data_IF_028191328201
#
_entry.id   IF_028191328201
#
_cell.length_a   1.000
_cell.length_b   1.000
_cell.length_c   1.000
_cell.angle_alpha   90.00
_cell.angle_beta   90.00
_cell.angle_gamma   90.00
#
_symmetry.space_group_name_H-M   'P 1'
#
loop_
_entity.id
_entity.type
_entity.pdbx_description
1 polymer ?
#
# COMPACT_ATOMS: atom_id res chain seq x y z
N UNK A 1 7.73 -21.83 14.64
CA UNK A 1 8.77 -20.87 14.65
C UNK A 1 8.08 -19.90 13.79
N UNK A 2 8.11 -18.56 14.41
CA UNK A 2 7.64 -17.54 13.68
C UNK A 2 8.42 -16.81 12.70
N UNK A 3 7.82 -16.91 11.54
CA UNK A 3 8.93 -16.37 10.57
C UNK A 3 8.68 -14.67 10.68
N UNK A 4 9.88 -13.77 10.89
CA UNK A 4 10.12 -12.42 10.93
C UNK A 4 9.43 -11.61 9.41
N UNK A 5 8.40 -11.01 10.01
CA UNK A 5 7.33 -10.27 8.85
C UNK A 5 8.44 -10.01 8.03
N UNK A 6 9.29 -9.26 8.11
CA UNK A 6 9.96 -9.12 6.93
C UNK A 6 10.55 -10.51 5.66
N UNK A 7 11.31 -11.68 6.35
CA UNK A 7 11.03 -12.88 5.78
C UNK A 7 10.11 -13.00 5.11
N UNK A 8 9.02 -13.14 5.50
CA UNK A 8 7.46 -13.46 4.86
C UNK A 8 6.78 -12.48 3.86
N UNK A 9 7.25 -11.19 4.07
CA UNK A 9 6.98 -10.47 3.09
C UNK A 9 7.77 -10.77 1.82
N UNK A 10 9.52 -10.62 2.18
CA UNK A 10 10.15 -10.49 0.92
C UNK A 10 9.92 -12.17 0.25
N UNK A 11 9.88 -13.29 0.82
CA UNK A 11 9.02 -14.75 0.24
C UNK A 11 7.94 -14.42 -0.62
N UNK A 12 6.85 -13.56 -0.03
CA UNK A 12 5.75 -13.27 -0.99
C UNK A 12 6.47 -13.00 -2.36
N UNK A 13 6.83 -11.64 -2.22
CA UNK A 13 7.12 -11.02 -3.08
C UNK A 13 7.53 -11.40 -4.58
N UNK A 14 8.82 -12.80 -4.04
CA UNK A 14 9.11 -13.48 -5.11
C UNK A 14 8.30 -14.56 -5.79
N UNK A 15 6.90 -14.80 -4.91
CA UNK A 15 5.64 -15.42 -5.93
C UNK A 15 4.64 -14.34 -6.94
N UNK A 16 4.72 -12.96 -6.37
CA UNK A 16 4.13 -11.84 -7.45
C UNK A 16 4.60 -12.13 -8.76
N UNK A 17 4.11 -12.64 -10.01
CA UNK A 17 4.04 -12.43 -11.57
C UNK A 17 3.30 -11.04 -12.00
N UNK A 18 4.43 -10.76 -12.23
CA UNK A 18 4.60 -9.46 -12.83
C UNK A 18 3.11 -9.61 -14.38
N UNK A 19 2.42 -8.41 -13.96
CA UNK A 19 1.42 -8.45 -15.45
C UNK A 19 2.04 -8.26 -16.57
N UNK A 20 1.70 -8.60 -17.76
CA UNK A 20 2.38 -8.34 -19.28
C UNK A 20 3.51 -9.39 -19.39
N UNK A 21 4.42 -9.61 -18.53
CA UNK A 21 5.34 -10.42 -18.98
C UNK A 21 5.91 -11.70 -18.10
N UNK A 22 4.41 -11.96 -17.26
CA UNK A 22 4.31 -13.21 -16.79
C UNK A 22 5.62 -13.84 -16.32
N UNK A 23 6.49 -13.31 -15.95
CA UNK A 23 8.01 -13.31 -14.89
C UNK A 23 7.39 -12.99 -13.32
N UNK A 24 8.41 -14.06 -12.67
CA UNK A 24 8.36 -13.88 -11.36
C UNK A 24 8.92 -12.33 -11.15
N UNK A 25 8.39 -11.44 -9.91
CA UNK A 25 9.39 -10.31 -9.60
C UNK A 25 10.24 -10.68 -8.81
N UNK A 26 11.69 -10.34 -9.24
CA UNK A 26 12.93 -10.63 -8.71
C UNK A 26 13.76 -9.34 -8.35
N UNK A 27 14.65 -9.41 -7.68
CA UNK A 27 16.02 -8.88 -7.73
C UNK A 27 16.17 -7.22 -7.10
N UNK A 28 14.62 -7.16 -6.16
CA UNK A 28 14.14 -5.96 -5.08
C UNK A 28 14.44 -6.14 -3.58
N UNK A 29 15.24 -6.89 -2.76
CA UNK A 29 15.16 -7.54 -1.64
C UNK A 29 15.44 -6.78 -0.99
N UNK A 30 16.57 -6.16 -1.43
CA UNK A 30 17.33 -5.16 -0.57
C UNK A 30 16.13 -3.45 -0.23
N UNK A 31 15.55 -3.20 -1.52
CA UNK A 31 14.92 -1.98 -1.19
C UNK A 31 13.26 -2.37 -0.26
N UNK A 32 12.98 -3.54 -0.96
CA UNK A 32 11.86 -4.04 0.18
C UNK A 32 12.04 -4.11 1.33
N UNK A 33 13.31 -4.42 1.86
CA UNK A 33 13.71 -4.50 3.76
C UNK A 33 14.19 -3.19 3.68
N UNK A 34 14.16 -2.45 3.16
CA UNK A 34 14.64 -0.98 3.12
C UNK A 34 13.15 -0.44 3.95
N UNK A 35 12.22 -0.68 2.78
CA UNK A 35 10.64 -0.21 2.58
C UNK A 35 10.42 -0.20 4.48
N UNK A 36 10.38 -1.72 4.33
CA UNK A 36 9.39 -2.49 5.18
C UNK A 36 10.60 -1.99 6.74
N UNK A 37 11.67 -1.77 7.32
CA UNK A 37 12.19 -1.63 8.85
C UNK A 37 12.21 -0.16 8.50
N UNK A 38 12.39 1.01 7.18
CA UNK A 38 12.70 2.33 7.89
C UNK A 38 11.50 3.09 7.36
N UNK A 39 10.77 2.78 6.28
CA UNK A 39 9.51 3.40 5.98
C UNK A 39 8.39 2.83 6.75
N UNK A 40 7.94 1.67 6.33
CA UNK A 40 6.69 0.99 7.09
C UNK A 40 6.93 0.93 8.86
N UNK A 41 7.98 0.78 9.32
CA UNK A 41 8.70 0.40 10.18
C UNK A 41 8.01 -0.46 11.17
N UNK A 42 7.65 -1.86 10.64
CA UNK A 42 6.40 -2.98 10.52
C UNK A 42 6.52 -3.57 12.13
N UNK A 43 7.83 -3.28 12.73
CA UNK A 43 9.09 -3.67 14.06
C UNK A 43 8.17 -2.93 15.21
N UNK A 44 7.64 -1.65 14.83
CA UNK A 44 7.25 -0.49 15.76
C UNK A 44 6.06 -0.56 16.38
N UNK A 45 5.74 -0.16 17.31
CA UNK A 45 4.41 0.27 18.13
C UNK A 45 3.61 0.90 16.84
N UNK A 46 2.59 1.27 16.93
CA UNK A 46 1.54 1.93 15.87
C UNK A 46 1.59 3.62 16.81
N UNK A 47 2.04 4.42 16.43
CA UNK A 47 1.59 5.64 17.15
C UNK A 47 1.58 6.99 16.09
N UNK A 48 0.18 7.64 16.30
CA UNK A 48 0.11 8.61 15.28
C UNK A 48 1.34 9.38 14.75
N UNK A 49 2.19 9.85 15.67
CA UNK A 49 3.07 10.80 15.64
C UNK A 49 4.18 10.50 14.57
N UNK A 50 3.98 8.72 14.51
CA UNK A 50 5.31 8.21 13.31
C UNK A 50 4.75 8.00 12.21
N UNK A 51 3.11 8.71 11.94
CA UNK A 51 2.71 9.23 10.31
C UNK A 51 3.56 9.51 9.60
N UNK A 52 4.22 9.20 8.52
CA UNK A 52 5.18 9.27 7.17
C UNK A 52 4.73 9.42 6.08
N UNK A 53 4.89 10.15 5.65
CA UNK A 53 4.44 10.70 3.76
C UNK A 53 5.56 10.86 3.25
N UNK A 54 5.88 9.54 2.32
CA UNK A 54 7.31 8.85 1.57
C UNK A 54 6.42 9.24 0.16
N UNK A 55 8.05 10.06 -0.75
CA UNK A 55 8.05 9.81 -1.89
C UNK A 55 8.83 9.07 -2.43
N UNK A 56 8.82 8.02 -3.33
CA UNK A 56 9.54 7.12 -3.73
C UNK A 56 10.35 7.76 -5.47
N UNK A 57 11.30 7.97 -5.76
CA UNK A 57 11.82 8.88 -6.80
C UNK A 57 12.46 7.82 -7.75
N UNK A 58 12.76 8.07 -9.20
CA UNK A 58 13.47 7.63 -9.76
C UNK A 58 13.57 7.48 -11.42
N UNK A 59 14.13 7.21 -12.06
CA UNK A 59 13.97 6.94 -13.25
C UNK A 59 12.40 6.31 -14.13
N UNK A 60 12.35 6.90 -15.50
CA UNK A 60 11.17 5.63 -15.75
C UNK A 60 11.68 4.51 -16.36
N UNK A 61 10.61 3.33 -15.99
CA UNK A 61 11.07 1.98 -16.63
C UNK A 61 11.69 1.28 -15.06
N UNK A 62 12.26 1.55 -14.39
CA UNK A 62 12.83 1.13 -13.00
C UNK A 62 12.10 0.33 -11.96
N UNK A 63 10.81 -0.06 -12.40
CA UNK A 63 9.62 -0.90 -11.67
C UNK A 63 9.23 -0.70 -10.27
N UNK A 64 9.91 0.91 -10.33
CA UNK A 64 8.62 1.28 -8.88
C UNK A 64 7.38 0.97 -8.61
N UNK A 65 6.57 1.16 -9.79
CA UNK A 65 5.17 0.61 -9.76
C UNK A 65 4.94 -0.59 -9.46
N UNK A 66 5.55 -1.51 -10.25
CA UNK A 66 5.21 -2.54 -9.59
C UNK A 66 5.75 -3.50 -8.18
N UNK A 67 7.02 -2.76 -7.89
CA UNK A 67 7.61 -3.20 -6.74
C UNK A 67 6.54 -2.49 -5.21
N UNK A 68 5.77 -1.28 -5.82
CA UNK A 68 4.74 -1.57 -5.03
C UNK A 68 3.26 -2.07 -5.31
N UNK A 69 2.91 -2.62 -6.43
CA UNK A 69 2.15 -3.70 -6.78
C UNK A 69 2.44 -5.08 -5.89
N UNK A 70 3.25 -5.56 -5.86
CA UNK A 70 4.01 -6.51 -5.73
C UNK A 70 4.16 -6.68 -3.95
N UNK A 71 4.52 -5.36 -3.46
CA UNK A 71 5.04 -5.12 -1.79
C UNK A 71 3.27 -5.00 -1.03
N UNK A 72 2.30 -4.38 -2.06
CA UNK A 72 1.07 -4.40 -1.47
C UNK A 72 0.27 -5.24 -1.44
N UNK A 73 0.13 -6.39 -2.84
CA UNK A 73 0.09 -8.17 -2.75
C UNK A 73 0.55 -8.71 -1.34
N UNK A 74 1.88 -8.36 -0.99
CA UNK A 74 2.48 -9.42 -0.20
C UNK A 74 1.85 -8.83 1.09
N UNK A 75 1.65 -7.73 1.65
CA UNK A 75 1.55 -7.06 2.58
C UNK A 75 -0.07 -7.33 2.80
N UNK A 76 -1.03 -7.76 2.17
CA UNK A 76 -2.37 -8.06 2.56
C UNK A 76 -2.86 -9.58 3.09
N UNK A 77 -1.24 -10.33 3.56
CA UNK A 77 -1.46 -11.84 4.01
C UNK A 77 -0.57 -10.83 5.34
N UNK A 78 -0.40 -10.24 5.76
CA UNK A 78 0.13 -9.75 6.77
C UNK A 78 -0.89 -8.88 8.30
N UNK A 79 -1.50 -10.12 9.16
CA UNK A 79 -2.59 -9.63 9.95
C UNK A 79 -2.38 -8.27 10.48
N UNK A 80 -1.38 -8.00 11.24
CA UNK A 80 -1.04 -6.41 11.75
C UNK A 80 -1.34 -5.37 10.48
N UNK A 81 -1.13 -5.58 9.37
CA UNK A 81 -1.25 -4.48 8.32
C UNK A 81 -2.23 -4.00 7.39
N UNK A 82 -3.09 -3.55 7.23
CA UNK A 82 -4.05 -2.74 6.19
C UNK A 82 -3.04 -2.15 5.43
N UNK A 83 -3.33 -2.58 3.90
CA UNK A 83 -2.89 -1.95 3.03
C UNK A 83 -3.72 -1.05 1.86
N UNK A 84 -3.96 -0.17 1.57
CA UNK A 84 -4.38 0.13 0.32
C UNK A 84 -3.58 0.69 -0.56
N UNK A 85 -3.45 0.59 -2.07
CA UNK A 85 -3.52 0.71 -3.07
C UNK A 85 -3.73 1.72 -3.60
N UNK A 86 -3.60 3.10 -4.54
CA UNK A 86 -4.40 3.93 -5.07
C UNK A 86 -3.62 4.33 -6.32
N UNK A 87 -4.04 3.92 -7.49
CA UNK A 87 -3.49 4.23 -8.67
C UNK A 87 -3.82 5.60 -9.48
N UNK A 88 -3.56 6.65 -8.97
CA UNK A 88 -4.50 7.94 -9.36
C UNK A 88 -3.92 8.61 -11.12
N UNK A 89 -3.34 7.61 -11.95
CA UNK A 89 -2.73 7.24 -13.32
C UNK A 89 -4.49 6.54 -13.83
N UNK A 90 -4.49 5.68 -13.23
CA UNK A 90 -5.81 4.74 -13.68
C UNK A 90 -7.18 5.18 -13.21
N UNK A 91 -8.18 5.07 -14.09
CA UNK A 91 -9.62 5.92 -13.76
C UNK A 91 -10.90 4.51 -13.60
N UNK A 92 -10.04 3.01 -14.07
CA UNK A 92 -10.92 2.13 -13.91
C UNK A 92 -10.97 1.48 -12.24
N UNK A 93 -11.64 1.35 -11.92
CA UNK A 93 -12.63 0.53 -10.68
C UNK A 93 -11.58 -1.04 -10.27
N UNK A 94 -11.30 -1.30 -11.60
CA UNK A 94 -10.68 -2.90 -11.23
C UNK A 94 -9.53 -2.94 -11.11
N UNK A 95 -8.70 -2.32 -11.79
CA UNK A 95 -6.67 -1.85 -11.47
C UNK A 95 -6.91 -1.09 -10.48
N UNK A 96 -7.46 0.02 -10.15
CA UNK A 96 -7.73 0.98 -8.67
C UNK A 96 -7.43 0.21 -7.31
N UNK A 97 -8.64 -1.19 -7.34
CA UNK A 97 -8.46 -1.58 -6.02
C UNK A 97 -8.54 -3.20 -5.89
N UNK A 98 -7.37 -3.80 -7.04
CA UNK A 98 -6.97 -5.28 -6.89
C UNK A 98 -6.73 -6.09 -5.54
N UNK A 99 -5.88 -5.12 -4.72
CA UNK A 99 -4.95 -5.47 -3.49
C UNK A 99 -6.52 -4.79 -2.15
N UNK A 100 -7.38 -4.17 -2.15
CA UNK A 100 -8.05 -3.22 -1.19
C UNK A 100 -8.80 -4.13 -0.45
N UNK A 101 -9.13 -4.25 0.70
CA UNK A 101 -10.96 -4.84 0.97
C UNK A 101 -11.65 -4.36 0.96
N UNK A 102 -12.78 -5.09 0.62
CA UNK A 102 -13.97 -4.81 0.29
C UNK A 102 -14.93 -3.51 0.69
N UNK A 103 -14.56 -4.04 2.21
CA UNK A 103 -15.38 -2.71 3.21
C UNK A 103 -14.81 -1.42 2.98
N UNK A 104 -13.17 -1.26 2.41
CA UNK A 104 -12.29 0.02 2.07
C UNK A 104 -12.97 0.63 0.63
N UNK A 105 -13.53 0.09 -0.49
CA UNK A 105 -13.37 0.15 -1.65
C UNK A 105 -14.64 1.10 -1.89
N UNK A 106 -15.45 1.16 -0.94
CA UNK A 106 -16.52 2.10 -1.15
C UNK A 106 -15.96 3.59 -0.52
N UNK A 107 -15.59 3.72 0.43
CA UNK A 107 -14.94 4.94 0.82
C UNK A 107 -13.63 5.87 -0.14
N UNK A 108 -12.59 5.01 -0.55
CA UNK A 108 -11.82 5.42 -1.47
C UNK A 108 -12.73 5.55 -3.19
N UNK A 109 -14.01 4.90 -3.26
CA UNK A 109 -14.76 5.43 -4.56
C UNK A 109 -15.31 7.20 -4.64
N UNK A 110 -15.58 7.19 -3.37
CA UNK A 110 -16.45 8.52 -2.75
C UNK A 110 -15.15 9.60 -2.90
N UNK A 111 -13.43 8.89 -2.26
CA UNK A 111 -12.64 10.31 -2.65
C UNK A 111 -12.10 10.31 -4.31
N UNK A 112 -11.92 9.43 -4.80
CA UNK A 112 -11.43 9.08 -6.34
C UNK A 112 -12.18 10.38 -6.94
N UNK A 113 -13.70 10.18 -6.98
CA UNK A 113 -14.78 11.49 -7.59
C UNK A 113 -15.12 12.67 -6.67
N UNK A 114 -14.42 12.75 -5.42
CA UNK A 114 -14.05 14.09 -5.02
C UNK A 114 -12.80 14.88 -5.35
N UNK A 115 -11.83 14.01 -6.00
CA UNK A 115 -10.48 14.38 -5.99
C UNK A 115 -10.29 14.67 -7.62
N UNK A 116 -11.07 14.25 -8.51
CA UNK A 116 -10.50 15.00 -10.04
C UNK A 116 -11.22 16.26 -10.03
N UNK A 117 -12.03 16.86 -9.26
CA UNK A 117 -12.71 18.08 -9.69
C UNK A 117 -11.57 19.33 -8.29
N UNK A 118 -10.73 18.87 -8.01
CA UNK A 118 -9.84 19.90 -7.27
C UNK A 118 -8.73 19.07 -6.55
N UNK A 119 -7.41 19.55 -7.22
CA UNK A 119 -6.09 19.25 -6.75
C UNK A 119 -5.85 19.65 -5.38
N UNK A 120 -6.16 20.80 -4.90
CA UNK A 120 -5.93 21.14 -3.46
C UNK A 120 -6.68 20.79 -2.33
N UNK A 121 -7.68 19.90 -2.66
CA UNK A 121 -8.63 19.17 -1.39
C UNK A 121 -8.01 17.60 -1.53
N UNK A 122 -6.86 17.12 -2.05
CA UNK A 122 -6.49 16.13 -2.27
C UNK A 122 -5.82 15.41 -0.62
N UNK A 123 -5.40 16.32 -0.14
CA UNK A 123 -4.54 16.16 0.94
C UNK A 123 -5.78 15.76 2.37
N UNK A 124 -6.69 16.95 2.38
CA UNK A 124 -8.10 16.63 2.89
C UNK A 124 -9.10 15.83 2.76
N UNK A 125 -8.70 15.07 1.43
CA UNK A 125 -9.97 13.84 1.02
C UNK A 125 -8.74 12.73 1.77
N UNK A 126 -7.66 12.49 1.13
CA UNK A 126 -6.61 11.78 1.87
C UNK A 126 -6.82 11.54 3.50
N UNK A 127 -7.31 12.32 4.07
CA UNK A 127 -7.32 12.64 5.85
C UNK A 127 -8.93 12.21 5.63
N UNK A 128 -9.60 12.59 4.87
CA UNK A 128 -11.19 12.07 5.37
C UNK A 128 -11.45 10.64 4.65
N UNK A 129 -10.36 9.79 3.83
CA UNK A 129 -10.31 8.89 3.59
C UNK A 129 -10.10 7.88 4.87
N UNK A 130 -8.76 8.49 5.46
CA UNK A 130 -7.64 7.39 6.79
C UNK A 130 -8.96 7.43 7.91
N UNK A 131 -9.98 9.01 8.06
CA UNK A 131 -10.92 8.97 8.88
C UNK A 131 -11.74 7.41 8.56
N UNK A 132 -12.06 7.59 7.26
CA UNK A 132 -13.14 7.05 7.31
C UNK A 132 -12.94 5.05 7.18
N UNK A 133 -11.58 4.92 6.94
CA UNK A 133 -11.23 3.26 7.24
C UNK A 133 -11.12 3.07 8.56
N UNK A 134 -9.96 3.91 9.37
CA UNK A 134 -10.03 3.87 10.55
C UNK A 134 -11.70 4.00 11.13
N UNK A 135 -12.90 4.53 10.76
CA UNK A 135 -14.29 3.74 11.16
C UNK A 135 -14.81 2.49 11.11
N UNK A 136 -14.19 2.26 9.89
CA UNK A 136 -14.99 1.21 9.17
C UNK A 136 -14.81 -0.11 10.01
N UNK A 137 -13.01 -0.17 9.58
CA UNK A 137 -12.32 -1.00 9.64
C UNK A 137 -11.48 -0.86 11.69
N UNK A 138 -12.50 -2.15 12.16
CA UNK A 138 -11.44 -1.95 13.53
C UNK A 138 -9.28 -1.68 13.36
N UNK A 139 -9.33 -0.50 13.24
CA UNK A 139 -7.74 -0.82 13.10
C UNK A 139 -7.25 -0.93 14.32
N UNK A 140 -7.69 -1.39 15.47
CA UNK A 140 -6.77 -1.38 16.74
C UNK A 140 -5.68 -1.95 16.54
N UNK A 141 -4.92 -1.33 17.18
CA UNK A 141 -3.00 -1.88 17.15
C UNK A 141 -2.45 -2.69 15.60
N UNK A 142 -3.32 -2.11 15.02
CA UNK A 142 -2.90 -2.53 12.80
C UNK A 142 -2.10 -0.84 12.31
N UNK A 143 -1.52 -1.23 11.74
CA UNK A 143 -0.65 -0.16 10.51
C UNK A 143 -1.12 -0.14 9.31
N UNK A 144 -1.99 0.87 9.13
CA UNK A 144 -2.59 1.61 7.68
C UNK A 144 -1.41 2.22 6.92
N UNK A 145 -1.51 1.82 5.28
CA UNK A 145 -0.56 1.86 4.43
C UNK A 145 -1.23 2.07 3.58
N UNK A 146 -0.74 3.68 3.00
CA UNK A 146 -1.50 3.86 1.64
C UNK A 146 -0.52 4.23 1.08
N UNK A 147 -0.66 3.34 -0.53
CA UNK A 147 0.19 3.79 -1.65
C UNK A 147 -0.09 4.25 -2.49
#
# INVERSE_FOLDING_TARGET
MMYNIEERVVKMIHEYVVPDLNVNFIDRDQEVKVILGSILKLDRDVNPANSLAHVITGPWGCGKTELFRALTKSLRGVDEVIVAYFNLSEYSSETFYGYTLPDIKSSVEELVESIVKDRLALVFHLYKLAKNIMKRVSIKDKKLILV
#
